data_IF_801066249211
#
_entry.id   IF_801066249211
#
_cell.length_a   1.000
_cell.length_b   1.000
_cell.length_c   1.000
_cell.angle_alpha   90.00
_cell.angle_beta   90.00
_cell.angle_gamma   90.00
#
_symmetry.space_group_name_H-M   'P 1'
#
loop_
_entity.id
_entity.type
_entity.pdbx_description
1 polymer ?
#
# COMPACT_ATOMS: atom_id res chain seq x y z
N UNK A 1 -36.77 47.30 -23.13
CA UNK A 1 -36.84 46.47 -22.26
C UNK A 1 -36.85 45.34 -22.81
N UNK A 2 -36.06 44.10 -23.33
CA UNK A 2 -35.86 42.83 -23.76
C UNK A 2 -34.88 42.82 -24.85
N UNK A 3 -33.70 42.59 -24.19
CA UNK A 3 -32.43 42.18 -24.92
C UNK A 3 -31.39 41.70 -24.18
N UNK A 4 -31.58 41.49 -22.87
CA UNK A 4 -30.37 41.17 -21.75
C UNK A 4 -30.68 40.00 -20.93
N UNK A 5 -31.35 38.63 -21.74
CA UNK A 5 -31.92 37.47 -21.15
C UNK A 5 -31.48 36.45 -21.30
N UNK A 6 -30.91 36.86 -22.79
CA UNK A 6 -29.93 35.26 -23.21
C UNK A 6 -28.28 35.16 -23.09
N UNK A 7 -28.06 35.78 -22.59
CA UNK A 7 -26.83 35.77 -22.36
C UNK A 7 -25.82 34.60 -21.08
N UNK A 8 -26.95 34.76 -20.34
CA UNK A 8 -26.58 34.08 -18.88
C UNK A 8 -26.73 32.20 -19.15
N UNK A 9 -27.13 32.27 -19.60
CA UNK A 9 -27.91 30.81 -19.48
C UNK A 9 -27.30 29.70 -20.42
N UNK A 10 -26.37 30.23 -20.84
CA UNK A 10 -25.09 29.39 -21.76
C UNK A 10 -23.82 29.01 -21.07
N UNK A 11 -23.47 29.70 -19.43
CA UNK A 11 -22.41 29.61 -19.02
C UNK A 11 -22.44 28.80 -17.93
N UNK A 12 -23.56 27.78 -17.69
CA UNK A 12 -24.38 27.19 -16.70
C UNK A 12 -23.69 25.52 -17.13
N UNK A 13 -23.57 25.46 -18.23
CA UNK A 13 -23.44 23.83 -18.54
C UNK A 13 -22.01 23.55 -18.80
N UNK A 14 -20.75 24.16 -18.06
CA UNK A 14 -19.45 23.94 -18.16
C UNK A 14 -19.28 23.40 -16.45
N UNK A 15 -20.14 22.46 -15.84
CA UNK A 15 -19.93 22.22 -14.62
C UNK A 15 -19.53 20.72 -14.91
N UNK A 16 -17.84 20.92 -14.75
CA UNK A 16 -16.93 19.68 -14.85
C UNK A 16 -17.13 18.47 -15.34
N UNK A 17 -17.37 17.77 -16.01
CA UNK A 17 -17.12 16.35 -16.68
C UNK A 17 -15.35 15.78 -16.21
N UNK A 18 -15.75 15.88 -14.61
CA UNK A 18 -14.57 14.73 -13.97
C UNK A 18 -14.19 13.34 -14.27
N UNK A 19 -13.65 13.36 -14.80
CA UNK A 19 -13.55 11.95 -15.62
C UNK A 19 -13.61 10.36 -14.58
N UNK A 20 -14.25 9.68 -14.65
CA UNK A 20 -14.47 8.26 -13.84
C UNK A 20 -12.91 8.15 -13.63
N UNK A 21 -11.54 8.58 -14.11
CA UNK A 21 -10.14 8.02 -13.98
C UNK A 21 -10.02 9.10 -12.71
N UNK A 22 -10.46 9.75 -13.03
CA UNK A 22 -9.76 10.84 -11.77
C UNK A 22 -10.99 10.69 -10.53
N UNK A 23 -11.99 10.49 -10.69
CA UNK A 23 -12.53 9.91 -9.77
C UNK A 23 -12.13 8.43 -9.08
N UNK A 24 -11.79 7.55 -9.52
CA UNK A 24 -10.97 6.65 -8.48
C UNK A 24 -9.58 6.66 -8.16
N UNK A 25 -9.00 7.74 -9.17
CA UNK A 25 -7.58 8.46 -8.47
C UNK A 25 -7.59 8.96 -7.14
N UNK A 26 -8.56 9.94 -6.68
CA UNK A 26 -9.17 10.93 -5.76
C UNK A 26 -9.73 9.92 -4.70
N UNK A 27 -10.86 8.53 -4.80
CA UNK A 27 -11.15 7.74 -3.61
C UNK A 27 -9.52 6.68 -3.24
N UNK A 28 -8.57 6.07 -4.33
CA UNK A 28 -7.63 6.23 -3.97
C UNK A 28 -6.61 6.68 -2.89
N UNK A 29 -6.42 7.76 -3.77
CA UNK A 29 -5.84 8.53 -2.14
C UNK A 29 -6.81 8.91 -1.34
N UNK A 30 -7.49 9.18 -0.84
CA UNK A 30 -8.41 9.26 0.70
C UNK A 30 -8.33 7.89 0.69
N UNK A 31 -8.20 6.85 0.18
CA UNK A 31 -7.84 5.69 1.23
C UNK A 31 -6.43 5.10 1.62
N UNK A 32 -5.19 5.79 0.99
CA UNK A 32 -4.19 5.66 1.30
C UNK A 32 -3.54 6.42 2.33
N UNK A 33 -4.57 8.39 2.58
CA UNK A 33 -4.83 8.86 4.05
C UNK A 33 -4.85 8.08 4.99
N UNK A 34 -6.44 7.59 4.39
CA UNK A 34 -6.89 6.85 5.75
C UNK A 34 -5.94 5.75 6.27
N UNK A 35 -5.42 4.98 5.47
CA UNK A 35 -4.26 3.31 5.48
C UNK A 35 -3.52 4.41 6.25
N UNK A 36 -2.61 5.18 6.20
CA UNK A 36 -1.31 6.38 6.67
C UNK A 36 -1.96 6.15 8.14
N UNK A 37 -2.93 7.21 8.35
CA UNK A 37 -3.34 7.78 9.59
C UNK A 37 -3.87 6.74 10.22
N UNK A 38 -4.21 5.66 9.91
CA UNK A 38 -4.48 4.63 10.78
C UNK A 38 -3.29 3.63 11.38
N UNK A 39 -2.35 3.57 10.20
CA UNK A 39 -0.85 2.94 10.80
C UNK A 39 -0.25 4.12 12.28
N UNK A 40 -0.47 5.18 11.83
CA UNK A 40 0.53 5.67 12.64
C UNK A 40 -0.13 6.06 13.79
N UNK A 41 -1.70 6.31 13.92
CA UNK A 41 -2.57 6.08 15.24
C UNK A 41 -2.72 4.28 15.83
N UNK A 42 -2.33 3.65 15.38
CA UNK A 42 -2.30 2.15 15.65
C UNK A 42 -1.04 2.23 17.09
N UNK A 43 -1.36 1.32 18.05
CA UNK A 43 -0.83 1.37 19.21
C UNK A 43 -0.42 -0.29 19.18
N UNK A 44 -0.96 -0.56 18.38
CA UNK A 44 -0.86 -2.74 18.77
C UNK A 44 -0.50 -3.15 17.65
N UNK A 45 1.35 -3.35 17.77
CA UNK A 45 1.84 -3.66 16.43
C UNK A 45 2.11 -5.46 16.68
N UNK A 46 2.13 -6.10 15.56
CA UNK A 46 2.73 -7.51 15.70
C UNK A 46 3.90 -8.13 15.06
N UNK A 47 4.63 -9.15 15.63
CA UNK A 47 5.88 -9.37 14.60
C UNK A 47 5.78 -10.30 14.04
N UNK A 48 4.41 -11.08 13.64
CA UNK A 48 3.70 -12.12 12.58
C UNK A 48 2.25 -12.48 12.25
N UNK A 49 2.14 -12.97 11.36
CA UNK A 49 0.95 -13.42 11.36
C UNK A 49 0.56 -14.93 11.49
N UNK A 50 -0.73 -15.36 11.27
CA UNK A 50 -1.54 -16.84 11.32
C UNK A 50 -2.01 -17.05 10.08
N UNK A 51 -1.85 -16.05 9.37
CA UNK A 51 -2.92 -16.14 8.11
C UNK A 51 -1.39 -16.19 6.78
N UNK A 52 -0.54 -15.74 7.04
CA UNK A 52 0.62 -15.77 6.12
C UNK A 52 2.04 -15.44 6.91
N UNK A 53 3.19 -15.63 5.98
CA UNK A 53 4.66 -14.76 6.43
C UNK A 53 4.78 -13.45 5.87
N UNK A 54 5.42 -13.14 7.29
CA UNK A 54 5.75 -11.22 6.77
C UNK A 54 7.35 -11.10 7.36
N UNK A 55 8.35 -10.44 6.95
CA UNK A 55 9.57 -10.19 7.13
C UNK A 55 10.02 -9.07 6.52
N UNK A 56 11.31 -8.47 7.14
CA UNK A 56 11.83 -7.35 5.73
C UNK A 56 13.31 -7.74 6.25
N UNK A 57 13.71 -7.47 4.80
CA UNK A 57 15.78 -7.76 4.79
C UNK A 57 15.83 -6.27 3.89
N UNK A 58 16.90 -6.37 4.48
CA UNK A 58 17.82 -4.75 4.45
C UNK A 58 19.17 -5.32 3.53
N UNK A 59 19.18 -4.71 2.01
CA UNK A 59 20.29 -4.95 1.36
C UNK A 59 21.21 -3.31 0.62
N UNK A 60 22.64 -3.64 0.98
CA UNK A 60 23.11 -2.39 1.36
C UNK A 60 23.46 -2.04 -0.72
N UNK A 61 23.48 -1.01 -1.39
CA UNK A 61 23.59 -0.30 -2.61
C UNK A 61 24.60 0.37 -2.94
N UNK A 62 24.99 1.02 -1.94
CA UNK A 62 26.03 1.34 -2.08
C UNK A 62 26.55 2.16 -0.68
N UNK A 63 27.29 2.66 -0.24
CA UNK A 63 28.04 3.30 0.95
C UNK A 63 27.13 4.12 1.73
N UNK A 64 26.08 4.71 1.32
CA UNK A 64 25.23 5.87 1.63
C UNK A 64 23.96 5.70 1.18
N UNK A 65 23.43 4.70 0.15
CA UNK A 65 22.35 4.20 0.26
C UNK A 65 21.62 2.52 0.25
N UNK A 66 20.50 2.44 0.80
CA UNK A 66 20.02 0.84 1.15
C UNK A 66 18.95 0.41 0.55
N UNK A 67 18.35 -0.43 0.46
CA UNK A 67 17.01 -1.00 0.08
C UNK A 67 16.78 -1.97 1.18
N UNK A 68 15.34 -1.28 2.09
CA UNK A 68 14.33 -2.31 2.53
C UNK A 68 13.61 -3.26 1.16
N UNK A 69 12.78 -4.55 1.84
CA UNK A 69 12.03 -5.31 1.20
C UNK A 69 11.41 -5.57 1.92
N UNK A 70 10.20 -5.58 2.31
CA UNK A 70 9.40 -5.95 2.57
C UNK A 70 8.58 -7.01 2.28
N UNK A 71 8.30 -8.49 2.74
CA UNK A 71 7.72 -9.25 2.06
C UNK A 71 6.80 -10.41 2.72
N UNK A 72 5.70 -10.21 2.38
CA UNK A 72 4.13 -11.07 2.95
C UNK A 72 3.82 -12.05 1.29
N UNK A 73 3.97 -13.03 2.38
CA UNK A 73 3.97 -14.55 1.32
C UNK A 73 3.76 -15.75 1.94
N UNK A 74 3.34 -16.64 1.72
CA UNK A 74 3.46 -18.03 2.61
C UNK A 74 1.76 -18.31 2.69
N UNK A 75 0.75 -17.70 2.25
CA UNK A 75 -0.54 -17.48 2.53
C UNK A 75 -1.14 -18.81 3.26
N UNK A 76 -1.65 -19.26 4.23
CA UNK A 76 -2.68 -20.26 5.13
C UNK A 76 -3.69 -20.42 4.85
N UNK A 77 -4.09 -18.79 4.30
CA UNK A 77 -5.64 -18.76 4.02
C UNK A 77 -5.98 -18.16 2.69
N UNK A 78 -6.55 -18.11 1.99
CA UNK A 78 -7.13 -17.57 0.70
C UNK A 78 -7.43 -15.94 1.50
N UNK A 79 -6.54 -14.78 0.52
CA UNK A 79 -7.04 -13.62 0.94
C UNK A 79 -7.01 -13.05 -0.34
N UNK A 80 -8.30 -12.30 -0.53
CA UNK A 80 -8.78 -11.18 -1.84
C UNK A 80 -8.70 -10.15 -1.81
N UNK A 81 -8.14 -9.21 -2.63
CA UNK A 81 -8.33 -7.44 -2.70
C UNK A 81 -7.35 -7.49 -1.77
N UNK A 82 -5.82 -7.87 -2.02
CA UNK A 82 -5.05 -7.29 -0.58
C UNK A 82 -4.76 -6.15 -0.90
N UNK A 83 -4.36 -5.58 -0.20
CA UNK A 83 -4.02 -3.76 0.26
C UNK A 83 -2.88 -4.17 1.01
N UNK A 84 -1.86 -3.43 0.74
CA UNK A 84 -0.77 -3.19 1.71
C UNK A 84 -0.28 -1.91 1.85
N UNK A 85 0.17 -1.00 3.04
CA UNK A 85 1.24 0.33 2.55
C UNK A 85 2.05 0.02 3.65
N UNK A 86 3.67 0.56 3.72
CA UNK A 86 4.33 0.59 4.39
C UNK A 86 4.86 1.77 4.98
N UNK A 87 4.87 2.49 6.07
CA UNK A 87 5.51 3.44 6.31
C UNK A 87 6.83 3.37 7.00
N UNK A 88 8.06 4.42 6.56
CA UNK A 88 9.25 3.84 7.24
C UNK A 88 9.80 5.31 8.75
N UNK A 89 10.12 4.58 9.64
CA UNK A 89 10.34 5.46 10.68
C UNK A 89 9.08 6.18 11.19
N UNK A 90 8.20 5.94 10.83
CA UNK A 90 6.70 6.90 11.41
C UNK A 90 6.82 7.92 10.96
N UNK A 91 7.22 8.29 9.86
CA UNK A 91 7.17 9.54 8.56
C UNK A 91 5.77 9.89 8.67
N UNK A 92 5.13 11.26 9.02
CA UNK A 92 4.07 11.57 8.32
C UNK A 92 3.85 12.15 7.25
N UNK A 93 2.51 11.97 6.71
CA UNK A 93 2.58 11.90 5.44
C UNK A 93 2.71 13.63 5.18
N UNK A 94 2.95 14.63 6.01
CA UNK A 94 3.39 15.94 5.54
C UNK A 94 4.74 15.86 5.19
N UNK A 95 5.69 15.03 5.61
CA UNK A 95 6.91 15.17 5.91
C UNK A 95 7.56 13.96 4.34
N UNK A 96 6.28 13.10 3.75
CA UNK A 96 6.71 11.99 3.29
C UNK A 96 7.06 12.84 1.84
N UNK A 97 8.54 12.58 1.44
CA UNK A 97 8.46 13.36 -0.11
C UNK A 97 8.08 12.30 -1.51
N UNK A 98 7.59 11.45 -0.80
CA UNK A 98 7.03 10.14 -2.06
C UNK A 98 6.15 9.20 -1.44
N UNK A 99 5.38 8.89 -2.29
CA UNK A 99 4.42 8.01 -2.22
C UNK A 99 5.17 6.82 -1.21
N UNK A 100 4.32 6.47 -0.18
CA UNK A 100 5.08 5.21 0.35
C UNK A 100 4.73 3.70 -0.13
N UNK A 101 5.80 2.58 0.18
CA UNK A 101 5.50 1.35 -0.79
C UNK A 101 3.95 1.08 -0.72
N UNK A 102 3.52 0.59 -1.71
CA UNK A 102 2.07 -0.04 -1.26
C UNK A 102 1.91 -0.83 -2.32
N UNK A 103 0.97 -1.43 -2.50
CA UNK A 103 0.55 -2.68 -3.48
C UNK A 103 -1.48 -2.70 -3.10
N UNK A 104 -1.94 -2.12 -4.45
CA UNK A 104 -3.90 -2.80 -4.23
C UNK A 104 -4.38 -1.31 -4.03
N UNK A 105 -3.88 -0.31 -4.34
CA UNK A 105 -4.30 0.83 -4.41
C UNK A 105 -4.91 1.88 -5.09
N UNK A 106 -3.60 1.78 -6.05
CA UNK A 106 -3.15 2.80 -7.25
C UNK A 106 -3.30 2.02 -8.50
N UNK A 107 -3.17 0.59 -8.43
CA UNK A 107 -3.10 -0.37 -9.16
C UNK A 107 -4.83 -0.94 -10.05
N UNK A 108 -5.08 -1.12 -11.27
CA UNK A 108 -5.79 -1.12 -12.39
C UNK A 108 -6.30 -2.50 -12.00
N UNK A 109 -5.58 -3.51 -11.08
CA UNK A 109 -5.58 -5.13 -10.99
C UNK A 109 -6.10 -5.43 -9.20
N UNK A 110 -6.69 -6.37 -9.31
CA UNK A 110 -6.85 -6.94 -8.05
C UNK A 110 -5.61 -7.57 -7.52
N UNK A 111 -5.51 -7.69 -6.37
CA UNK A 111 -4.33 -8.53 -6.16
C UNK A 111 -4.97 -9.36 -5.00
N UNK A 112 -4.54 -10.48 -5.09
CA UNK A 112 -5.30 -12.02 -4.22
C UNK A 112 -3.55 -13.20 -3.75
N UNK A 113 -3.88 -13.86 -2.82
CA UNK A 113 -2.77 -14.26 -2.35
C UNK A 113 -3.69 -15.39 -1.42
N UNK A 114 -3.39 -16.90 -2.80
CA UNK A 114 -3.89 -18.25 -1.98
C UNK A 114 -3.79 -19.25 -1.96
N UNK A 115 -3.67 -20.14 -0.92
CA UNK A 115 -2.86 -20.56 -0.67
C UNK A 115 -2.71 -22.17 -2.35
N UNK A 116 -1.65 -22.18 -2.68
CA UNK A 116 -1.05 -22.83 -3.98
C UNK A 116 -1.61 -22.39 -5.77
N UNK A 117 -2.24 -21.44 -5.52
CA UNK A 117 -2.52 -20.85 -6.08
C UNK A 117 -1.75 -19.23 -7.02
N UNK A 118 -0.86 -19.38 -8.54
CA UNK A 118 -0.28 -18.72 -8.68
C UNK A 118 -0.81 -18.67 -10.36
N UNK A 119 -1.59 -17.13 -10.73
CA UNK A 119 -1.91 -17.04 -11.92
C UNK A 119 -2.15 -15.54 -11.83
N UNK A 120 -0.83 -15.30 -12.07
CA UNK A 120 -0.58 -13.71 -12.27
C UNK A 120 -1.42 -12.82 -13.15
N UNK A 121 -1.95 -13.16 -14.34
CA UNK A 121 -2.50 -12.60 -15.35
C UNK A 121 -4.05 -12.31 -14.50
N UNK A 122 -4.55 -13.45 -13.69
CA UNK A 122 -5.62 -13.30 -13.13
C UNK A 122 -6.03 -12.77 -11.74
N UNK A 123 -4.07 -11.78 -11.18
CA UNK A 123 -4.32 -11.61 -10.00
C UNK A 123 -3.63 -12.78 -9.15
N UNK A 124 -3.62 -13.33 -8.85
CA UNK A 124 -2.91 -14.51 -8.11
C UNK A 124 -1.40 -14.71 -8.04
N UNK A 125 -1.03 -13.89 -7.20
CA UNK A 125 0.82 -14.06 -6.85
C UNK A 125 1.15 -14.85 -5.59
N UNK A 126 2.29 -15.57 -5.62
CA UNK A 126 3.06 -16.28 -4.50
C UNK A 126 3.47 -15.81 -3.39
N UNK A 127 3.79 -14.43 -3.53
CA UNK A 127 3.41 -13.22 -2.20
C UNK A 127 4.17 -11.79 -3.10
N UNK A 128 4.14 -10.53 -2.23
CA UNK A 128 4.42 -9.49 -2.65
C UNK A 128 5.70 -9.11 -1.57
N UNK A 129 6.87 -8.01 -2.55
CA UNK A 129 7.49 -7.20 -2.25
C UNK A 129 7.27 -6.11 -2.31
N UNK A 130 7.92 -5.66 -1.31
CA UNK A 130 7.65 -3.73 -1.27
C UNK A 130 8.85 -3.28 -0.63
N UNK A 131 9.67 -1.98 -1.70
CA UNK A 131 10.73 -1.85 -1.54
C UNK A 131 10.76 -0.33 -1.54
N UNK A 132 11.42 0.16 -0.63
CA UNK A 132 12.33 1.44 -0.39
C UNK A 132 13.54 1.48 -0.41
N UNK A 133 14.07 3.09 -0.66
CA UNK A 133 15.12 3.82 -0.96
C UNK A 133 15.35 4.09 0.95
N UNK A 134 16.46 3.85 1.54
CA UNK A 134 16.73 4.23 2.81
C UNK A 134 18.55 4.91 2.83
N UNK A 135 19.27 6.11 3.67
CA UNK A 135 20.47 6.20 3.93
C UNK A 135 20.74 5.75 4.90
N UNK A 136 20.06 5.11 5.78
CA UNK A 136 20.51 4.31 7.23
C UNK A 136 20.64 3.17 6.77
N UNK A 137 21.43 2.49 7.66
CA UNK A 137 21.50 0.68 7.68
C UNK A 137 20.92 0.37 8.57
N UNK A 138 20.07 1.05 9.14
CA UNK A 138 18.75 0.59 10.04
C UNK A 138 17.43 1.26 9.40
N UNK A 139 16.45 0.53 9.76
CA UNK A 139 14.65 1.15 9.68
C UNK A 139 14.16 0.62 10.50
N UNK A 140 13.32 0.92 11.00
CA UNK A 140 11.87 1.06 11.11
C UNK A 140 10.45 0.84 10.44
N UNK A 141 9.59 -0.24 10.26
CA UNK A 141 9.27 -0.12 9.09
C UNK A 141 7.37 -0.31 9.66
N UNK A 142 6.30 0.36 9.97
CA UNK A 142 5.26 -0.08 9.80
C UNK A 142 4.53 -0.73 9.00
N UNK A 143 3.62 -1.38 9.39
CA UNK A 143 3.24 -2.00 7.88
C UNK A 143 1.91 -2.51 8.56
N UNK A 144 1.07 -2.24 7.01
CA UNK A 144 -0.47 -2.80 7.08
C UNK A 144 -0.64 -3.36 6.04
N UNK A 145 -1.44 -4.96 6.63
CA UNK A 145 -2.46 -5.75 5.00
C UNK A 145 -3.27 -5.88 5.42
N UNK A 146 -3.88 -5.44 4.48
CA UNK A 146 -6.04 -5.63 4.53
C UNK A 146 -6.17 -6.79 3.45
N UNK A 147 -7.26 -7.10 3.63
CA UNK A 147 -7.80 -8.26 2.69
C UNK A 147 -9.02 -8.66 3.02
N UNK A 148 -9.76 -9.55 2.03
CA UNK A 148 -10.79 -10.03 2.52
C UNK A 148 -11.24 -11.49 2.53
N UNK A 149 -11.62 -11.87 3.38
CA UNK A 149 -11.72 -13.50 3.73
C UNK A 149 -12.59 -13.73 1.55
N UNK A 150 -12.50 -15.56 1.91
CA UNK A 150 -13.24 -16.37 0.53
C UNK A 150 -14.65 -15.72 0.23
N UNK A 151 -15.29 -15.63 0.77
CA UNK A 151 -16.56 -14.87 0.62
C UNK A 151 -16.66 -13.68 -0.13
N UNK A 152 -15.03 -12.35 0.29
CA UNK A 152 -15.42 -11.25 -0.12
C UNK A 152 -15.75 -10.77 0.71
N UNK A 153 -16.82 -10.57 2.16
CA UNK A 153 -17.58 -10.14 2.69
C UNK A 153 -16.61 -9.92 4.13
N UNK A 154 -16.24 -10.28 4.61
CA UNK A 154 -15.00 -9.87 5.92
C UNK A 154 -14.26 -9.46 5.17
N UNK A 155 -13.72 -7.89 5.66
CA UNK A 155 -12.64 -7.49 6.04
C UNK A 155 -11.85 -7.66 6.94
N UNK A 156 -10.31 -8.04 7.06
CA UNK A 156 -9.25 -8.14 8.04
C UNK A 156 -8.15 -7.21 7.65
N UNK A 157 -7.71 -6.94 8.51
CA UNK A 157 -6.33 -5.85 9.04
C UNK A 157 -5.82 -6.30 10.14
N UNK A 158 -4.16 -6.48 9.44
CA UNK A 158 -3.26 -6.76 10.86
C UNK A 158 -2.07 -5.42 10.34
N UNK A 159 -1.66 -5.33 11.63
CA UNK A 159 -0.44 -4.44 12.20
C UNK A 159 1.05 -4.81 12.23
N UNK A 160 1.88 -4.42 11.96
CA UNK A 160 3.33 -4.79 11.56
C UNK A 160 4.26 -3.71 11.97
N UNK A 161 5.28 -3.94 13.37
CA UNK A 161 6.25 -3.26 13.39
C UNK A 161 7.44 -3.79 13.23
N UNK A 162 8.54 -3.53 12.45
CA UNK A 162 9.50 -4.47 11.76
C UNK A 162 10.52 -3.87 11.57
N UNK A 163 11.75 -4.29 12.74
CA UNK A 163 12.49 -2.96 12.60
C UNK A 163 13.86 -4.53 11.86
N UNK A 164 14.67 -3.90 11.02
CA UNK A 164 15.37 -4.42 10.05
C UNK A 164 16.70 -3.44 9.99
N UNK A 165 18.01 -4.08 9.90
CA UNK A 165 19.14 -3.73 9.99
C UNK A 165 20.36 -4.26 8.82
N UNK A 166 20.76 -3.58 8.37
CA UNK A 166 21.92 -4.24 7.20
C UNK A 166 22.87 -5.49 8.02
N UNK A 167 23.21 -6.42 7.75
CA UNK A 167 23.88 -7.20 8.10
C UNK A 167 24.74 -7.86 6.45
N UNK A 168 25.99 -7.67 7.50
CA UNK A 168 27.41 -8.52 6.09
C UNK A 168 26.71 -9.86 6.23
N UNK A 169 26.63 -10.14 4.61
CA UNK A 169 25.99 -11.77 4.86
C UNK A 169 27.53 -12.75 5.03
N UNK A 170 27.96 -13.24 5.97
CA UNK A 170 29.11 -13.88 6.00
C UNK A 170 28.63 -14.97 5.49
N UNK A 171 29.73 -15.23 3.92
CA UNK A 171 29.37 -16.44 3.19
C UNK A 171 30.19 -17.51 4.11
N UNK A 172 29.10 -18.59 4.51
CA UNK A 172 29.96 -19.89 4.86
C UNK A 172 29.94 -20.68 4.11
#
# INVERSE_FOLDING_TARGET
MKKIVSACLVLLLAVGCQSATDKQYEANLQRYDAYYTAILNNDKFQGSSEYFDIFAVMNKLSDTEYRYDVIVDSPRVAMYDVEILVIENGKSLEIADEIMPCIGLFEDSDFNLVPFQINLDAGFAEGFGLNGLVENPIVNLKVMVVWKDYAKVQQKREYFDLTVQYSEQVQE
#
